data_IF_491840076068
#
_entry.id   IF_491840076068
#
_cell.length_a   1.000
_cell.length_b   1.000
_cell.length_c   1.000
_cell.angle_alpha   90.00
_cell.angle_beta   90.00
_cell.angle_gamma   90.00
#
_symmetry.space_group_name_H-M   'P 1'
#
loop_
_entity.id
_entity.type
_entity.pdbx_description
1 polymer ?
#
# COMPACT_ATOMS: atom_id res chain seq x y z
N UNK A 1 -11.20 -28.77 -19.61
CA UNK A 1 -10.28 -27.67 -20.03
C UNK A 1 -10.20 -27.33 -21.12
N UNK A 2 -10.59 -26.19 -21.49
CA UNK A 2 -10.94 -25.28 -22.76
C UNK A 2 -12.44 -25.36 -22.45
N UNK A 3 -13.20 -25.07 -21.76
CA UNK A 3 -14.96 -25.65 -22.06
C UNK A 3 -15.45 -26.74 -22.65
N UNK A 4 -15.18 -27.79 -22.63
CA UNK A 4 -15.76 -29.22 -22.61
C UNK A 4 -16.30 -29.74 -21.76
N UNK A 5 -17.29 -30.44 -22.23
CA UNK A 5 -17.43 -31.66 -21.16
C UNK A 5 -17.13 -32.79 -22.03
N UNK A 6 -16.02 -33.38 -20.97
CA UNK A 6 -15.30 -34.97 -21.70
C UNK A 6 -15.70 -36.18 -20.59
N UNK A 7 -16.06 -37.38 -21.49
CA UNK A 7 -16.04 -38.28 -20.66
C UNK A 7 -14.49 -38.73 -19.85
N UNK A 8 -14.62 -39.56 -19.05
CA UNK A 8 -13.31 -40.19 -18.34
C UNK A 8 -12.34 -40.67 -19.48
N UNK A 9 -12.90 -41.23 -20.25
CA UNK A 9 -11.91 -41.60 -21.48
C UNK A 9 -11.59 -40.51 -22.30
N UNK A 10 -11.58 -39.63 -22.21
CA UNK A 10 -11.46 -38.09 -23.14
C UNK A 10 -12.13 -37.76 -24.15
N UNK A 11 -13.23 -38.58 -24.59
CA UNK A 11 -14.37 -38.34 -25.66
C UNK A 11 -15.11 -37.07 -25.19
N UNK A 12 -15.24 -36.06 -26.21
CA UNK A 12 -15.84 -35.08 -26.27
C UNK A 12 -17.00 -35.15 -26.74
N UNK A 13 -17.91 -34.33 -25.74
CA UNK A 13 -19.19 -34.80 -25.68
C UNK A 13 -20.21 -33.67 -26.47
N UNK A 14 -19.96 -32.30 -25.59
CA UNK A 14 -20.66 -31.13 -26.14
C UNK A 14 -19.69 -29.89 -25.35
N UNK A 15 -20.03 -28.69 -26.03
CA UNK A 15 -19.09 -27.50 -25.12
C UNK A 15 -20.30 -27.24 -23.94
N UNK A 16 -19.26 -26.78 -22.98
CA UNK A 16 -19.99 -26.61 -21.51
C UNK A 16 -20.72 -25.67 -21.59
N UNK A 17 -20.90 -24.68 -22.59
CA UNK A 17 -22.11 -23.68 -22.48
C UNK A 17 -23.69 -24.51 -23.47
N UNK A 18 -23.05 -24.83 -24.20
CA UNK A 18 -24.54 -26.24 -24.40
C UNK A 18 -24.93 -26.70 -23.56
N UNK A 19 -24.93 -27.22 -22.65
CA UNK A 19 -25.16 -28.26 -21.82
C UNK A 19 -25.92 -26.97 -20.75
N UNK A 20 -24.98 -26.24 -20.30
CA UNK A 20 -25.74 -25.23 -19.38
C UNK A 20 -26.71 -24.19 -19.63
N UNK A 21 -27.33 -24.37 -21.03
CA UNK A 21 -28.32 -23.52 -21.89
C UNK A 21 -28.22 -21.55 -21.22
N UNK A 22 -29.05 -21.46 -19.93
CA UNK A 22 -29.19 -20.34 -19.57
C UNK A 22 -28.71 -20.08 -18.37
N UNK A 23 -28.85 -21.55 -17.34
CA UNK A 23 -27.82 -21.50 -16.51
C UNK A 23 -26.68 -21.01 -15.73
N UNK A 24 -26.94 -20.16 -14.81
CA UNK A 24 -25.61 -19.33 -14.30
C UNK A 24 -24.86 -20.39 -13.41
N UNK A 25 -23.52 -20.74 -13.91
CA UNK A 25 -22.22 -20.94 -13.18
C UNK A 25 -21.58 -19.94 -11.78
N UNK A 26 -21.71 -20.01 -11.03
CA UNK A 26 -20.50 -19.11 -9.82
C UNK A 26 -19.26 -20.15 -10.05
N UNK A 27 -18.62 -19.30 -10.47
CA UNK A 27 -16.90 -19.86 -10.83
C UNK A 27 -16.18 -19.33 -9.63
N UNK A 28 -16.01 -19.69 -7.98
CA UNK A 28 -14.74 -19.28 -7.50
C UNK A 28 -13.40 -19.53 -7.33
N UNK A 29 -12.99 -18.11 -7.58
CA UNK A 29 -11.11 -18.73 -7.65
C UNK A 29 -10.51 -18.01 -6.53
N UNK A 30 -9.65 -18.48 -6.07
CA UNK A 30 -8.67 -18.15 -5.07
C UNK A 30 -7.08 -18.03 -5.10
N UNK A 31 -6.54 -16.90 -5.07
CA UNK A 31 -5.45 -16.44 -6.02
C UNK A 31 -4.87 -16.56 -4.00
N UNK A 32 -3.57 -17.23 -3.97
CA UNK A 32 -2.77 -16.97 -3.25
C UNK A 32 -1.36 -16.45 -3.63
N UNK A 33 -0.68 -15.30 -2.68
CA UNK A 33 0.36 -15.11 -3.43
C UNK A 33 1.49 -16.32 -3.19
N UNK A 34 2.84 -16.40 -3.36
CA UNK A 34 3.80 -17.17 -3.21
C UNK A 34 4.22 -17.36 -1.56
N UNK A 35 4.13 -18.11 -1.25
CA UNK A 35 4.74 -18.72 0.71
C UNK A 35 5.92 -17.38 0.64
N UNK A 36 5.82 -16.78 2.06
CA UNK A 36 7.00 -16.18 3.02
C UNK A 36 7.70 -17.07 3.58
N UNK A 37 8.78 -16.98 4.33
CA UNK A 37 9.25 -17.31 4.90
C UNK A 37 10.10 -16.18 6.13
N UNK A 38 9.83 -16.56 7.72
CA UNK A 38 11.12 -15.48 8.48
C UNK A 38 11.94 -15.20 7.72
N UNK A 39 12.64 -14.49 8.27
CA UNK A 39 14.22 -13.69 8.33
C UNK A 39 14.69 -14.33 9.14
N UNK A 40 16.01 -14.91 9.18
CA UNK A 40 17.24 -15.14 9.72
C UNK A 40 17.49 -14.25 10.64
N UNK A 41 17.30 -14.58 11.96
CA UNK A 41 17.51 -13.19 13.07
C UNK A 41 19.01 -12.67 13.20
N UNK A 42 19.73 -13.82 12.72
CA UNK A 42 21.23 -13.53 13.11
C UNK A 42 21.71 -12.45 11.91
N UNK A 43 21.60 -12.90 10.52
CA UNK A 43 21.67 -12.42 9.29
C UNK A 43 20.91 -11.45 8.99
N UNK A 44 19.48 -11.51 9.09
CA UNK A 44 18.75 -10.69 8.26
C UNK A 44 18.20 -11.19 7.37
N UNK A 45 18.70 -12.22 6.33
CA UNK A 45 18.61 -12.55 5.13
C UNK A 45 16.84 -13.43 5.20
N UNK A 46 15.98 -13.37 4.42
CA UNK A 46 14.82 -14.43 3.73
C UNK A 46 14.39 -13.83 2.91
N UNK A 47 12.88 -14.40 2.44
CA UNK A 47 11.98 -14.31 1.53
C UNK A 47 10.60 -13.75 2.41
N UNK A 48 10.77 -12.64 2.95
CA UNK A 48 9.72 -12.64 3.86
C UNK A 48 8.45 -11.06 3.20
N UNK A 49 8.67 -10.94 2.23
CA UNK A 49 7.65 -10.37 1.56
C UNK A 49 7.07 -10.52 0.22
N UNK A 50 5.63 -10.88 0.28
CA UNK A 50 4.93 -10.90 -0.36
C UNK A 50 5.30 -9.80 -2.21
N UNK A 51 5.16 -8.76 -1.50
CA UNK A 51 5.52 -7.98 -2.67
C UNK A 51 6.29 -6.68 -2.21
N UNK A 52 6.47 -5.59 -2.84
CA UNK A 52 6.88 -4.43 -2.00
C UNK A 52 6.36 -3.43 -3.18
N UNK A 53 5.83 -2.38 -2.39
CA UNK A 53 5.33 -1.18 -2.66
C UNK A 53 6.03 -0.15 -3.41
N UNK A 54 6.22 0.81 -4.29
CA UNK A 54 7.45 1.89 -4.46
C UNK A 54 6.17 3.17 -4.56
N UNK A 55 7.02 3.88 -3.74
CA UNK A 55 6.75 5.57 -3.95
C UNK A 55 7.90 6.22 -3.72
N UNK A 56 7.74 7.53 -4.73
CA UNK A 56 8.54 8.73 -5.49
C UNK A 56 8.37 9.91 -5.02
N UNK A 57 8.27 10.93 -4.17
CA UNK A 57 8.30 12.09 -3.72
C UNK A 57 9.10 12.93 -3.91
N UNK A 58 8.49 14.10 -4.63
CA UNK A 58 9.40 15.65 -5.32
C UNK A 58 8.30 16.72 -4.30
N UNK A 59 9.34 17.15 -3.65
CA UNK A 59 9.37 18.76 -2.81
C UNK A 59 10.29 19.81 -3.88
N UNK A 60 8.93 20.68 -3.54
CA UNK A 60 9.74 21.76 -3.73
C UNK A 60 9.72 22.84 -2.66
N UNK A 61 10.74 23.42 -2.52
CA UNK A 61 10.69 24.36 -1.10
C UNK A 61 10.85 25.90 -1.24
N UNK A 62 10.60 26.58 -0.66
CA UNK A 62 11.20 27.63 -0.19
C UNK A 62 11.67 27.92 1.06
N UNK A 63 13.00 28.73 1.40
CA UNK A 63 13.80 28.29 2.81
C UNK A 63 14.25 30.23 3.02
N UNK A 64 13.91 30.50 4.35
CA UNK A 64 14.50 31.55 4.73
C UNK A 64 15.61 30.99 5.25
N UNK A 65 16.83 31.77 4.73
CA UNK A 65 18.61 31.32 5.62
C UNK A 65 18.40 31.92 6.59
N UNK A 66 18.26 33.25 7.17
CA UNK A 66 18.00 34.13 7.91
C UNK A 66 17.33 33.58 9.00
N UNK A 67 16.28 33.36 9.10
CA UNK A 67 15.22 32.90 9.85
C UNK A 67 15.24 31.49 10.04
N UNK A 68 15.50 30.37 9.22
CA UNK A 68 15.00 28.68 9.29
C UNK A 68 14.25 28.22 8.99
N UNK A 69 13.07 29.60 8.54
CA UNK A 69 11.90 29.30 8.40
C UNK A 69 11.82 28.43 6.68
N UNK A 70 10.65 27.36 6.56
CA UNK A 70 10.27 26.49 5.62
C UNK A 70 8.98 26.31 4.95
N UNK A 71 9.13 27.10 4.05
CA UNK A 71 7.80 26.68 3.04
C UNK A 71 7.70 25.73 1.98
N UNK A 72 6.66 24.83 2.49
CA UNK A 72 6.53 23.56 1.34
C UNK A 72 5.85 24.11 -0.29
N UNK A 73 5.73 24.65 -0.98
CA UNK A 73 5.29 25.44 -2.51
C UNK A 73 4.29 23.84 -2.77
N UNK A 74 5.41 23.10 -3.40
CA UNK A 74 4.60 21.81 -3.89
C UNK A 74 5.17 20.58 -3.40
N UNK A 75 4.47 19.81 -3.07
CA UNK A 75 4.33 17.75 -2.96
C UNK A 75 3.54 17.02 -3.88
N UNK A 76 4.66 16.27 -5.17
CA UNK A 76 4.23 15.92 -6.03
C UNK A 76 4.49 14.16 -4.70
N UNK A 77 4.06 12.88 -5.00
CA UNK A 77 3.95 11.80 -5.04
C UNK A 77 3.38 11.43 -6.20
N UNK A 78 4.21 9.87 -6.47
CA UNK A 78 3.64 8.71 -7.42
C UNK A 78 4.27 7.62 -7.12
N UNK A 79 3.00 6.79 -6.74
CA UNK A 79 3.24 5.96 -5.49
C UNK A 79 2.44 4.44 -6.70
N UNK A 80 3.20 3.36 -6.70
CA UNK A 80 2.60 2.27 -7.32
C UNK A 80 1.80 1.44 -5.87
N UNK A 81 0.57 1.44 -6.46
CA UNK A 81 -0.49 0.87 -5.53
C UNK A 81 -1.39 -0.72 -6.13
N UNK A 82 -0.44 -1.24 -6.73
CA UNK A 82 -1.07 -2.14 -7.71
C UNK A 82 -2.22 -2.20 -8.19
N UNK A 83 -3.63 -3.09 -7.97
CA UNK A 83 -4.66 -2.93 -8.38
C UNK A 83 -5.74 -1.77 -7.37
N UNK A 84 -5.79 -0.64 -7.85
CA UNK A 84 -7.12 0.29 -6.52
C UNK A 84 -7.85 -0.33 -6.44
N UNK A 85 -8.65 -0.83 -5.47
CA UNK A 85 -10.26 -1.33 -5.31
C UNK A 85 -10.68 -0.43 -4.82
N UNK A 86 -11.03 0.68 -3.94
CA UNK A 86 -11.27 1.70 -3.97
C UNK A 86 -10.21 3.47 -4.37
N UNK A 87 -10.42 3.74 -5.72
CA UNK A 87 -9.62 4.68 -6.07
C UNK A 87 -9.72 6.06 -5.04
N UNK A 88 -10.73 6.37 -4.34
CA UNK A 88 -10.63 7.50 -3.91
C UNK A 88 -10.50 7.23 -2.18
N UNK A 89 -10.16 6.26 -1.76
CA UNK A 89 -9.81 5.99 -0.47
C UNK A 89 -8.02 5.82 -0.48
N UNK A 90 -7.52 5.36 -1.96
CA UNK A 90 -6.33 5.15 -2.28
C UNK A 90 -5.95 6.91 -1.83
N UNK A 91 -6.19 7.66 -2.98
CA UNK A 91 -6.20 8.66 -2.99
C UNK A 91 -5.84 9.72 -1.62
N UNK A 92 -7.11 9.76 -0.83
CA UNK A 92 -6.99 10.49 0.42
C UNK A 92 -5.72 9.47 1.23
N UNK A 93 -5.16 8.44 1.16
CA UNK A 93 -4.27 7.48 1.71
C UNK A 93 -3.09 8.46 1.65
N UNK A 94 -2.71 8.51 0.17
CA UNK A 94 -1.78 9.51 -0.24
C UNK A 94 -1.60 10.52 -0.34
N UNK A 95 -2.38 11.46 0.38
CA UNK A 95 -2.48 12.92 0.48
C UNK A 95 -2.32 12.71 2.19
N UNK A 96 -3.24 11.95 3.10
CA UNK A 96 -3.13 11.90 4.11
C UNK A 96 -1.59 11.57 4.50
N UNK A 97 -1.20 10.61 3.95
CA UNK A 97 0.37 10.23 4.25
C UNK A 97 1.19 10.74 3.91
N UNK A 98 1.45 11.58 3.01
CA UNK A 98 2.25 12.64 2.38
C UNK A 98 2.48 13.77 3.23
N UNK A 99 0.82 14.22 4.08
CA UNK A 99 0.96 15.28 4.51
C UNK A 99 1.44 15.27 6.19
N UNK A 100 1.19 13.98 6.54
CA UNK A 100 1.41 13.50 8.02
C UNK A 100 3.57 13.44 7.86
N UNK A 101 3.73 12.54 6.63
CA UNK A 101 5.18 12.89 6.07
C UNK A 101 6.37 14.50 6.33
N UNK A 102 5.28 15.42 5.59
CA UNK A 102 5.37 16.58 5.67
C UNK A 102 5.60 17.30 7.35
N UNK A 103 4.45 17.63 7.50
CA UNK A 103 4.30 17.20 9.41
C UNK A 103 5.32 16.97 10.03
N UNK A 104 6.00 15.88 10.10
CA UNK A 104 7.45 14.97 10.76
C UNK A 104 8.38 15.31 10.42
N UNK A 105 8.73 16.14 8.70
CA UNK A 105 9.78 16.73 7.92
C UNK A 105 10.27 17.85 9.17
N UNK A 106 8.86 19.39 8.83
CA UNK A 106 9.02 20.48 9.11
C UNK A 106 8.08 21.15 10.36
N UNK A 107 7.28 20.43 11.23
CA UNK A 107 6.60 21.18 11.67
C UNK A 107 6.87 19.82 13.45
N UNK A 108 6.87 18.98 13.15
CA UNK A 108 6.26 18.02 14.81
C UNK A 108 7.74 17.80 15.25
N UNK A 109 7.50 17.93 16.71
CA UNK A 109 8.66 17.88 17.74
C UNK A 109 8.26 17.11 18.65
N UNK A 110 8.77 16.20 19.50
CA UNK A 110 8.40 15.99 20.84
C UNK A 110 8.98 16.41 21.85
N UNK A 111 8.96 17.56 22.55
CA UNK A 111 9.62 18.09 23.46
C UNK A 111 9.63 17.17 25.16
N UNK A 112 10.40 16.73 25.27
CA UNK A 112 10.68 15.64 26.56
C UNK A 112 11.27 16.53 27.89
N UNK A 113 10.57 16.41 29.18
CA UNK A 113 11.39 17.44 30.04
C UNK A 113 12.60 16.20 30.64
N UNK A 114 14.00 17.09 30.49
CA UNK A 114 14.68 15.50 31.20
C UNK A 114 14.87 15.55 32.95
N UNK A 115 14.28 15.94 33.29
CA UNK A 115 13.88 15.35 34.43
C UNK A 115 13.08 14.75 35.43
N UNK A 116 11.66 15.06 34.45
CA UNK A 116 10.48 14.57 35.16
C UNK A 116 10.06 13.41 33.85
N UNK A 117 10.96 13.33 32.19
CA UNK A 117 10.06 12.39 31.56
C UNK A 117 9.00 12.57 31.12
N UNK A 118 8.47 13.77 31.22
CA UNK A 118 7.02 14.01 30.54
C UNK A 118 7.38 15.34 29.46
N UNK A 119 6.02 14.35 28.41
CA UNK A 119 6.11 15.52 27.32
C UNK A 119 5.66 16.98 27.76
N UNK A 120 6.02 18.36 26.96
CA UNK A 120 5.72 19.35 27.35
C UNK A 120 4.92 19.96 26.56
N UNK A 121 4.42 19.41 25.43
CA UNK A 121 3.92 20.10 23.92
C UNK A 121 2.77 18.74 23.54
N UNK A 122 1.84 18.48 24.68
CA UNK A 122 0.99 16.79 24.98
C UNK A 122 -0.24 17.27 23.80
N UNK A 123 -0.31 18.73 23.63
CA UNK A 123 -1.87 19.32 22.77
C UNK A 123 -1.27 20.13 21.12
N UNK A 124 -2.41 20.67 21.14
CA UNK A 124 -2.50 21.49 19.74
C UNK A 124 -2.11 22.46 19.87
N UNK A 125 -1.92 23.22 20.67
CA UNK A 125 -1.90 24.74 20.63
C UNK A 125 -0.62 25.30 20.54
N UNK A 126 0.55 24.31 20.67
CA UNK A 126 1.99 24.27 20.90
C UNK A 126 2.68 24.74 20.49
#
# INVERSE_FOLDING_TARGET
EGGKVVTDGGEVLADVADVLEDEAIDIELEWRHRPTEAFDLRTGQGNGHVQYSFAAHRAVVEVDTELGLVKVIELACAQDVGKALNPLSVLGQIQGGTLQGMGVAVMEEIIVDPKTAKVRNPSFTD
#
